data_IF_265982615132
#
_entry.id   IF_265982615132
#
_cell.length_a   1.000
_cell.length_b   1.000
_cell.length_c   1.000
_cell.angle_alpha   90.00
_cell.angle_beta   90.00
_cell.angle_gamma   90.00
#
_symmetry.space_group_name_H-M   'P 1'
#
loop_
_entity.id
_entity.type
_entity.pdbx_description
1 polymer ?
#
# COMPACT_ATOMS: atom_id res chain seq x y z
N UNK A 1 -18.28 -20.63 8.42
CA UNK A 1 -16.72 -20.34 8.58
C UNK A 1 -17.09 -19.02 8.77
N UNK A 2 -16.41 -18.66 9.58
CA UNK A 2 -15.97 -17.06 10.21
C UNK A 2 -15.26 -17.03 9.24
N UNK A 3 -15.07 -15.78 8.16
CA UNK A 3 -13.64 -15.51 7.17
C UNK A 3 -12.39 -15.02 7.57
N UNK A 4 -11.27 -15.86 7.70
CA UNK A 4 -9.99 -15.63 8.59
C UNK A 4 -9.24 -14.92 7.24
N UNK A 5 -8.17 -14.20 7.55
CA UNK A 5 -7.47 -13.43 7.04
C UNK A 5 -5.77 -13.51 7.36
N UNK A 6 -4.85 -14.20 6.49
CA UNK A 6 -3.47 -14.29 6.66
C UNK A 6 -2.52 -13.28 6.69
N UNK A 7 -1.47 -13.24 7.25
CA UNK A 7 0.19 -12.38 7.66
C UNK A 7 0.04 -11.22 6.33
N UNK A 8 -0.14 -12.30 5.36
CA UNK A 8 0.29 -11.43 3.80
C UNK A 8 -0.82 -10.40 3.68
N UNK A 9 -2.34 -10.57 3.98
CA UNK A 9 -3.17 -10.15 3.37
C UNK A 9 -3.55 -8.90 4.21
N UNK A 10 -3.07 -9.25 5.35
CA UNK A 10 -3.51 -8.27 6.36
C UNK A 10 -1.64 -6.79 5.77
N UNK A 11 -0.72 -7.48 5.39
CA UNK A 11 0.37 -6.77 4.26
C UNK A 11 0.03 -5.90 3.28
N UNK A 12 -0.52 -6.82 2.53
CA UNK A 12 -1.13 -6.14 1.33
C UNK A 12 -2.31 -5.13 1.44
N UNK A 13 -3.11 -5.31 2.28
CA UNK A 13 -4.08 -4.00 3.00
C UNK A 13 -3.85 -2.67 3.68
N UNK A 14 -2.61 -2.90 4.49
CA UNK A 14 -1.94 -1.89 5.15
C UNK A 14 -0.61 -1.27 4.33
N UNK A 15 -0.22 -1.96 3.67
CA UNK A 15 1.22 -1.43 3.46
C UNK A 15 2.33 -1.79 4.06
N UNK A 16 2.15 -2.67 5.23
CA UNK A 16 3.14 -3.03 6.23
C UNK A 16 3.34 -4.14 5.71
N UNK A 17 4.94 -4.45 6.17
CA UNK A 17 5.60 -5.24 5.76
C UNK A 17 5.39 -5.99 6.80
N UNK A 18 5.35 -8.00 6.41
CA UNK A 18 5.15 -8.62 7.38
C UNK A 18 6.04 -8.82 8.72
N UNK A 19 7.34 -8.22 8.83
CA UNK A 19 8.17 -8.13 9.69
C UNK A 19 7.21 -7.23 10.62
N UNK A 20 6.89 -6.10 10.53
CA UNK A 20 6.70 -4.87 10.95
C UNK A 20 5.24 -5.56 11.74
N UNK A 21 4.13 -6.35 10.95
CA UNK A 21 3.26 -6.51 11.54
C UNK A 21 2.78 -8.23 12.37
N UNK A 22 4.20 -8.61 12.38
CA UNK A 22 4.93 -9.44 13.30
C UNK A 22 5.71 -8.64 14.76
N UNK A 23 5.76 -7.33 14.65
CA UNK A 23 6.26 -6.75 16.12
C UNK A 23 5.01 -6.32 16.60
N UNK A 24 3.95 -6.00 15.68
CA UNK A 24 2.78 -5.55 16.23
C UNK A 24 1.76 -6.66 16.92
N UNK A 25 2.36 -7.97 16.20
CA UNK A 25 1.59 -9.25 17.28
C UNK A 25 2.13 -9.17 18.66
N UNK A 26 3.30 -8.72 18.51
CA UNK A 26 4.33 -8.83 19.72
C UNK A 26 3.90 -8.04 21.08
N UNK A 27 3.29 -6.50 20.46
CA UNK A 27 2.97 -5.70 21.03
C UNK A 27 1.68 -5.83 21.50
N UNK A 28 0.64 -6.44 21.28
CA UNK A 28 -0.71 -6.73 21.46
C UNK A 28 -1.34 -5.30 20.50
N UNK A 29 -0.65 -4.97 19.68
CA UNK A 29 -1.65 -4.26 18.70
C UNK A 29 -1.98 -4.55 17.55
N UNK A 30 -2.05 -5.94 16.91
CA UNK A 30 -2.21 -7.02 16.19
C UNK A 30 -2.76 -8.05 17.09
N UNK A 31 -3.50 -8.77 17.11
CA UNK A 31 -4.15 -10.11 17.97
C UNK A 31 -4.73 -10.82 16.79
N UNK A 32 -4.37 -12.26 16.92
CA UNK A 32 -4.77 -13.37 15.58
C UNK A 32 -5.05 -14.59 16.53
N UNK A 33 -5.19 -15.65 16.06
CA UNK A 33 -4.64 -16.98 16.54
C UNK A 33 -3.83 -17.84 15.12
N UNK A 34 -3.08 -18.58 16.37
CA UNK A 34 -1.67 -18.91 15.36
C UNK A 34 -2.35 -21.05 15.37
N UNK A 35 -2.99 -21.50 13.79
CA UNK A 35 -3.95 -22.54 13.62
C UNK A 35 -2.73 -23.41 12.73
N UNK A 36 -2.51 -24.31 12.90
CA UNK A 36 -1.14 -25.35 11.87
C UNK A 36 -0.32 -24.45 11.77
N UNK A 37 0.12 -23.72 12.58
CA UNK A 37 1.73 -23.18 12.32
C UNK A 37 1.15 -21.62 11.80
N UNK A 38 -0.01 -21.21 10.87
CA UNK A 38 -0.39 -20.27 10.35
C UNK A 38 -1.32 -19.26 11.72
N UNK A 39 -0.48 -17.67 11.28
CA UNK A 39 -1.22 -16.87 11.56
C UNK A 39 -2.58 -16.49 10.75
N UNK A 40 -3.58 -16.09 11.84
CA UNK A 40 -4.92 -16.57 11.05
C UNK A 40 -5.69 -15.11 11.91
N UNK A 41 -6.53 -14.29 11.28
CA UNK A 41 -7.03 -13.00 11.74
C UNK A 41 -8.40 -13.31 11.84
N UNK A 42 -9.05 -12.98 12.57
CA UNK A 42 -10.85 -12.64 12.38
C UNK A 42 -11.00 -10.96 11.94
N UNK A 43 -12.39 -10.75 11.19
CA UNK A 43 -12.82 -9.52 10.71
C UNK A 43 -12.86 -8.66 11.72
N UNK A 44 -13.01 -9.19 12.76
CA UNK A 44 -13.22 -8.07 13.92
C UNK A 44 -11.62 -7.70 15.06
N UNK A 45 -11.29 -8.35 14.50
CA UNK A 45 -9.49 -8.16 14.81
C UNK A 45 -8.50 -7.30 14.18
N UNK A 46 -8.99 -7.61 12.84
CA UNK A 46 -8.64 -6.59 11.61
C UNK A 46 -8.99 -5.44 11.75
N UNK A 47 -10.04 -4.94 11.90
CA UNK A 47 -11.01 -4.09 12.21
C UNK A 47 -10.42 -3.08 13.16
N UNK A 48 -10.34 -3.91 14.52
CA UNK A 48 -9.94 -3.00 15.79
C UNK A 48 -8.52 -2.82 14.81
N UNK A 49 -7.47 -3.37 14.52
CA UNK A 49 -6.57 -2.78 13.83
C UNK A 49 -6.41 -2.02 13.28
N UNK A 50 -7.24 -1.89 12.28
CA UNK A 50 -7.18 -0.57 11.54
C UNK A 50 -7.87 0.69 12.13
N UNK A 51 -8.37 0.44 12.82
CA UNK A 51 -9.04 1.44 14.16
C UNK A 51 -8.27 2.20 14.91
N UNK A 52 -7.23 1.12 15.74
CA UNK A 52 -6.38 1.73 16.24
C UNK A 52 -5.52 3.01 16.18
N UNK A 53 -4.99 4.07 17.00
CA UNK A 53 -4.96 5.62 16.28
C UNK A 53 -3.48 5.50 16.29
N UNK A 54 -2.92 4.60 17.17
CA UNK A 54 -1.51 4.36 16.41
C UNK A 54 -1.23 3.94 15.37
N UNK A 55 -1.88 2.75 14.56
CA UNK A 55 -1.88 2.20 13.49
C UNK A 55 -2.29 2.89 12.87
N UNK A 56 -3.24 4.05 12.87
CA UNK A 56 -4.04 5.10 11.60
C UNK A 56 -3.17 5.52 11.44
N UNK A 57 -1.95 6.54 12.61
CA UNK A 57 -0.63 7.47 12.57
C UNK A 57 0.21 6.74 11.81
N UNK A 58 0.34 5.14 11.77
CA UNK A 58 1.53 4.50 11.19
C UNK A 58 1.23 4.52 9.58
N UNK A 59 -0.10 4.24 9.29
CA UNK A 59 -0.75 4.10 8.07
C UNK A 59 -0.47 5.47 7.00
N UNK A 60 -1.02 6.76 7.80
CA UNK A 60 -0.93 7.71 7.05
C UNK A 60 0.54 8.21 7.06
N UNK A 61 1.30 8.17 7.95
CA UNK A 61 2.89 8.81 7.69
C UNK A 61 2.94 7.53 6.26
N UNK A 62 3.02 6.38 6.40
CA UNK A 62 3.18 5.58 5.63
C UNK A 62 3.31 5.49 4.06
N UNK A 63 1.94 5.88 4.00
CA UNK A 63 0.97 6.11 2.68
C UNK A 63 1.94 7.51 2.35
N UNK A 64 2.10 8.10 3.23
CA UNK A 64 2.22 9.93 2.49
C UNK A 64 4.35 9.78 2.39
N UNK A 65 4.84 9.16 2.89
CA UNK A 65 6.03 9.07 2.95
C UNK A 65 7.19 8.94 1.39
N UNK A 66 6.38 8.65 0.70
CA UNK A 66 6.93 9.01 -0.89
C UNK A 66 6.74 10.50 -0.59
N UNK A 67 5.70 11.04 -0.58
CA UNK A 67 5.74 12.42 -0.95
C UNK A 67 6.28 13.31 -0.06
N UNK A 68 6.79 12.94 1.12
CA UNK A 68 7.51 13.73 1.74
C UNK A 68 9.25 13.44 1.68
N UNK A 69 9.56 12.15 1.45
CA UNK A 69 10.82 11.88 1.05
C UNK A 69 11.03 12.59 -0.47
N UNK A 70 9.57 13.06 -1.24
CA UNK A 70 10.40 13.35 -2.80
C UNK A 70 10.62 15.41 -2.35
N UNK A 71 9.70 15.83 -1.59
CA UNK A 71 9.35 16.89 -1.57
C UNK A 71 11.36 17.44 -0.12
N UNK A 72 11.48 16.26 -0.04
CA UNK A 72 12.55 16.69 1.63
C UNK A 72 14.28 16.27 0.37
N UNK A 73 13.88 15.16 -0.46
CA UNK A 73 14.98 14.82 -1.30
C UNK A 73 15.80 16.30 -1.75
N UNK A 74 17.22 16.27 -2.00
CA UNK A 74 17.93 17.65 -2.48
C UNK A 74 17.78 17.21 -3.67
N UNK A 75 17.23 19.02 -4.32
CA UNK A 75 17.39 18.61 -6.14
C UNK A 75 18.36 18.09 -6.79
N UNK A 76 18.18 17.04 -7.11
CA UNK A 76 19.50 16.38 -7.92
C UNK A 76 19.87 16.98 -9.11
N UNK A 77 20.74 16.51 -10.36
CA UNK A 77 20.90 17.17 -11.48
C UNK A 77 20.29 16.18 -12.62
N UNK A 78 18.80 15.46 -11.96
CA UNK A 78 18.34 14.70 -12.80
C UNK A 78 16.60 15.00 -12.33
N UNK A 79 15.84 14.87 -13.13
CA UNK A 79 14.59 15.23 -13.04
C UNK A 79 14.43 13.76 -12.57
N UNK A 80 13.25 14.36 -11.73
CA UNK A 80 12.17 13.50 -10.96
C UNK A 80 10.61 14.37 -10.85
N UNK A 81 9.82 13.10 -11.01
CA UNK A 81 8.51 13.46 -10.97
C UNK A 81 7.51 12.36 -9.36
N UNK A 82 6.83 13.51 -8.97
CA UNK A 82 5.83 12.66 -8.28
C UNK A 82 4.57 12.80 -8.71
N UNK A 83 3.84 11.50 -8.70
CA UNK A 83 2.63 11.66 -9.07
C UNK A 83 1.42 11.17 -8.03
N UNK A 84 0.19 11.72 -7.48
CA UNK A 84 -0.68 11.83 -6.47
C UNK A 84 -1.89 11.41 -7.27
N UNK A 85 -2.79 10.28 -7.03
CA UNK A 85 -3.85 9.80 -8.17
C UNK A 85 -4.98 9.26 -6.74
N UNK A 86 -5.58 9.86 -7.08
CA UNK A 86 -7.04 9.86 -6.08
C UNK A 86 -8.54 9.06 -7.08
N UNK A 87 -8.80 7.81 -7.13
CA UNK A 87 -10.11 7.30 -7.75
C UNK A 87 -10.79 7.03 -7.20
N UNK A 88 -12.03 7.33 -7.33
CA UNK A 88 -13.46 6.16 -6.62
C UNK A 88 -13.28 5.04 -7.25
N UNK A 89 -13.62 3.88 -6.60
CA UNK A 89 -13.51 2.96 -7.68
C UNK A 89 -14.21 1.52 -6.30
N UNK A 90 -14.22 0.93 -6.96
CA UNK A 90 -14.70 -0.35 -5.86
C UNK A 90 -13.58 -1.21 -5.70
N UNK A 91 -14.14 -2.55 -4.54
CA UNK A 91 -12.19 -3.27 -4.02
C UNK A 91 -12.15 -3.88 -5.26
N UNK A 92 -12.77 -4.02 -5.89
CA UNK A 92 -12.59 -5.21 -7.29
C UNK A 92 -11.62 -4.50 -8.60
N UNK A 93 -12.06 -3.50 -8.69
CA UNK A 93 -11.11 -2.42 -9.04
C UNK A 93 -10.39 -1.91 -8.69
N UNK A 94 -9.90 -1.38 -7.17
CA UNK A 94 -8.83 -0.72 -6.34
C UNK A 94 -7.98 -2.41 -6.78
N UNK A 95 -8.19 -3.63 -6.39
CA UNK A 95 -7.31 -4.79 -6.54
C UNK A 95 -6.45 -4.75 -7.98
N UNK A 96 -7.40 -4.70 -8.82
CA UNK A 96 -6.69 -4.70 -10.00
C UNK A 96 -5.53 -3.59 -10.31
N UNK A 97 -6.26 -2.33 -9.98
CA UNK A 97 -5.08 -1.40 -10.53
C UNK A 97 -4.30 -1.48 -9.05
N UNK A 98 -4.12 -2.05 -8.09
CA UNK A 98 -2.79 -2.48 -7.37
C UNK A 98 -2.25 -3.63 -7.73
N UNK A 99 -2.85 -4.49 -8.28
CA UNK A 99 -1.95 -5.34 -9.06
C UNK A 99 -1.23 -5.41 -10.22
N UNK A 100 -1.51 -4.10 -11.33
CA UNK A 100 -1.30 -3.21 -12.11
C UNK A 100 0.20 -2.83 -12.25
N UNK A 101 0.30 -1.91 -10.79
CA UNK A 101 1.15 -0.92 -9.89
C UNK A 101 2.48 -2.27 -9.46
N UNK A 102 1.78 -3.16 -8.68
CA UNK A 102 2.69 -4.04 -8.29
C UNK A 102 3.82 -4.92 -9.47
N UNK A 103 3.06 -5.26 -10.46
CA UNK A 103 3.63 -6.00 -11.44
C UNK A 103 5.05 -4.53 -12.62
N UNK A 104 4.44 -3.54 -12.48
CA UNK A 104 4.95 -2.35 -13.09
C UNK A 104 6.17 -2.04 -11.86
N UNK A 105 6.13 -1.86 -11.21
CA UNK A 105 7.02 -1.97 -9.73
C UNK A 105 8.54 -2.83 -9.67
N UNK A 106 8.04 -4.29 -10.38
CA UNK A 106 8.95 -5.46 -10.80
C UNK A 106 10.26 -4.94 -11.89
N UNK A 107 9.74 -4.28 -12.56
CA UNK A 107 10.69 -3.39 -13.95
C UNK A 107 11.10 -2.05 -13.48
N UNK A 108 10.61 -1.68 -12.61
CA UNK A 108 10.96 0.09 -12.77
C UNK A 108 12.47 0.05 -11.33
N UNK A 109 13.24 0.60 -11.73
CA UNK A 109 14.53 0.76 -11.10
C UNK A 109 14.64 1.93 -10.22
N UNK A 110 14.25 2.76 -10.47
CA UNK A 110 14.17 4.33 -10.02
C UNK A 110 12.84 4.78 -9.73
N UNK A 111 11.58 4.48 -9.15
CA UNK A 111 10.58 4.34 -8.76
C UNK A 111 9.84 3.92 -7.52
N UNK A 112 9.49 4.79 -6.56
CA UNK A 112 8.82 4.20 -5.50
C UNK A 112 7.50 4.67 -5.76
N UNK A 113 6.61 3.68 -5.03
CA UNK A 113 5.33 3.55 -5.17
C UNK A 113 4.43 2.98 -4.01
N UNK A 114 3.32 3.50 -3.71
CA UNK A 114 2.58 3.34 -2.54
C UNK A 114 0.72 3.85 -2.61
N UNK A 115 0.24 3.08 -2.23
CA UNK A 115 -0.88 2.32 -2.89
C UNK A 115 -1.67 2.28 -1.28
N UNK A 116 -2.91 3.10 -0.94
CA UNK A 116 -3.71 3.37 -0.24
C UNK A 116 -5.07 2.82 -0.58
N UNK A 117 -5.99 2.03 0.09
CA UNK A 117 -7.58 1.63 -0.17
C UNK A 117 -8.52 1.92 1.12
N UNK A 118 -9.27 2.83 0.97
CA UNK A 118 -10.28 2.94 1.79
C UNK A 118 -11.38 3.79 1.22
N UNK A 119 -12.65 3.83 2.18
CA UNK A 119 -13.93 4.14 1.69
C UNK A 119 -14.27 4.42 0.20
N UNK A 120 -14.39 3.39 -0.70
CA UNK A 120 -14.40 3.26 -2.07
C UNK A 120 -13.41 3.99 -2.54
N UNK A 121 -12.56 4.50 -2.17
CA UNK A 121 -11.20 5.43 -2.87
C UNK A 121 -9.90 4.42 -3.03
N UNK A 122 -9.09 4.64 -3.82
CA UNK A 122 -7.74 4.10 -3.89
C UNK A 122 -7.17 5.19 -3.84
N UNK A 123 -5.87 5.95 -3.52
CA UNK A 123 -5.20 6.62 -3.72
C UNK A 123 -3.48 5.96 -4.41
N UNK A 124 -2.62 6.23 -5.31
CA UNK A 124 -2.02 5.50 -5.75
C UNK A 124 -0.75 7.02 -5.72
N UNK A 125 0.63 6.98 -5.06
CA UNK A 125 1.76 7.31 -5.05
C UNK A 125 2.67 6.90 -5.75
N UNK A 126 3.12 7.85 -7.19
CA UNK A 126 4.56 7.43 -7.43
C UNK A 126 5.45 8.37 -7.45
N UNK A 127 6.85 7.97 -7.21
CA UNK A 127 7.89 9.16 -7.14
C UNK A 127 9.40 8.87 -7.65
N UNK A 128 10.05 9.27 -8.26
CA UNK A 128 11.19 8.58 -8.88
C UNK A 128 11.50 9.42 -10.40
N UNK A 129 12.42 8.80 -10.65
CA UNK A 129 12.73 9.42 -12.48
C UNK A 129 11.20 9.61 -13.10
N UNK A 130 11.57 10.79 -13.57
CA UNK A 130 10.79 11.58 -14.39
C UNK A 130 9.97 10.59 -15.76
N UNK A 131 10.68 10.41 -16.37
CA UNK A 131 10.47 9.63 -17.78
C UNK A 131 9.93 8.03 -17.37
N UNK A 132 10.67 7.47 -16.40
CA UNK A 132 9.85 5.93 -15.74
C UNK A 132 8.96 6.52 -14.94
N UNK A 133 8.08 7.32 -14.48
CA UNK A 133 6.75 7.85 -14.02
C UNK A 133 6.19 8.01 -14.97
N UNK A 134 6.44 9.01 -15.93
CA UNK A 134 5.79 9.00 -17.24
C UNK A 134 5.07 7.78 -18.03
N UNK A 135 6.40 6.69 -18.07
CA UNK A 135 5.60 5.52 -18.71
C UNK A 135 5.11 4.65 -18.05
N UNK A 136 5.04 4.96 -17.11
CA UNK A 136 4.04 3.58 -15.94
C UNK A 136 2.78 4.55 -16.39
N UNK A 137 2.91 6.09 -15.97
CA UNK A 137 1.33 5.96 -16.15
C UNK A 137 0.56 6.31 -17.50
N UNK A 138 1.41 6.34 -18.34
CA UNK A 138 0.95 6.21 -20.09
C UNK A 138 0.83 5.02 -19.96
N UNK A 139 1.27 3.57 -19.67
CA UNK A 139 0.34 2.64 -19.40
C UNK A 139 -0.88 2.01 -18.45
N UNK A 140 -0.89 2.96 -17.17
CA UNK A 140 -1.77 3.16 -16.77
C UNK A 140 -3.21 3.40 -17.35
N UNK A 141 -2.77 4.56 -18.10
CA UNK A 141 -4.33 5.11 -18.67
C UNK A 141 -4.22 4.68 -20.31
N UNK A 142 -3.54 3.34 -20.86
CA UNK A 142 -3.78 2.68 -21.45
C UNK A 142 -4.68 1.46 -21.31
N UNK A 143 -4.56 0.85 -19.96
CA UNK A 143 -4.83 -0.25 -19.47
C UNK A 143 -5.91 -0.36 -19.29
N UNK A 144 -7.02 -1.07 -19.45
CA UNK A 144 -8.90 -1.53 -19.64
C UNK A 144 -8.32 -1.90 -18.17
N UNK A 145 -8.79 -1.27 -16.94
CA UNK A 145 -8.54 -1.80 -16.00
C UNK A 145 -10.37 -1.88 -15.27
N UNK A 146 -11.16 -0.97 -15.88
CA UNK A 146 -12.47 -0.24 -15.39
C UNK A 146 -13.41 -1.12 -16.64
#
# INVERSE_FOLDING_TARGET
>A
MEKTYSLSEIAMMSGFTERTLRSYLKQGLLNGEKTDGKWQFSEEEIDRFFSDPYVREGLRIKRSSVVFDFLSAPKAHQNHACVIIDRAVSLSEGTKISAFFCEEMQNAKDVTFNYGYDDNHCRIILAGDETQVAGIMKKFNEADLF
#
